data_IF_705397160136
#
_entry.id   IF_705397160136
#
_cell.length_a   1.000
_cell.length_b   1.000
_cell.length_c   1.000
_cell.angle_alpha   90.00
_cell.angle_beta   90.00
_cell.angle_gamma   90.00
#
_symmetry.space_group_name_H-M   'P 1'
#
loop_
_entity.id
_entity.type
_entity.pdbx_description
1 polymer ?
#
# COMPACT_ATOMS: atom_id res chain seq x y z
N UNK A 1 -1.18 11.45 42.56
CA UNK A 1 -0.66 11.26 41.22
C UNK A 1 0.29 10.34 40.54
N UNK A 2 -0.24 9.37 40.20
CA UNK A 2 0.58 8.11 39.85
C UNK A 2 1.74 8.19 39.05
N UNK A 3 3.10 8.57 38.94
CA UNK A 3 3.79 8.43 38.27
C UNK A 3 4.44 7.81 37.75
N UNK A 4 3.32 7.17 36.61
CA UNK A 4 3.93 5.78 35.25
C UNK A 4 5.97 5.96 35.54
N UNK A 5 6.07 5.33 36.16
CA UNK A 5 7.81 4.88 36.09
C UNK A 5 8.33 4.17 34.40
N UNK A 6 8.77 5.13 33.72
CA UNK A 6 9.20 4.84 32.76
C UNK A 6 10.13 3.40 32.43
N UNK A 7 10.10 2.52 33.79
CA UNK A 7 10.58 1.61 33.57
C UNK A 7 9.55 0.24 33.40
N UNK A 8 8.30 1.12 33.22
CA UNK A 8 6.96 -0.12 33.54
C UNK A 8 6.65 -0.06 31.44
N UNK A 9 6.98 1.00 30.88
CA UNK A 9 7.08 1.04 29.40
C UNK A 9 8.02 -0.35 28.80
N UNK A 10 9.02 -0.50 29.33
CA UNK A 10 9.93 -0.81 28.42
C UNK A 10 9.68 -2.23 28.91
N UNK A 11 8.65 -2.87 30.14
CA UNK A 11 8.58 -4.12 30.79
C UNK A 11 7.17 -4.07 29.79
N UNK A 12 6.30 -3.36 29.17
CA UNK A 12 4.82 -3.20 28.43
C UNK A 12 5.04 -3.64 26.95
N UNK A 13 6.32 -3.29 26.40
CA UNK A 13 7.12 -3.61 25.54
C UNK A 13 7.71 -5.11 25.14
N UNK A 14 7.78 -5.38 26.33
CA UNK A 14 8.32 -6.80 26.57
C UNK A 14 7.24 -7.98 25.76
N UNK A 15 5.89 -7.60 26.54
CA UNK A 15 5.14 -8.12 25.76
C UNK A 15 4.21 -8.07 24.45
N UNK A 16 4.21 -9.70 23.88
CA UNK A 16 3.65 -9.89 22.40
C UNK A 16 2.75 -9.33 22.38
N UNK A 17 1.24 -9.41 23.16
CA UNK A 17 0.17 -9.25 22.86
C UNK A 17 0.07 -7.41 22.30
N UNK A 18 0.92 -6.97 23.67
CA UNK A 18 1.46 -4.85 23.75
C UNK A 18 1.48 -5.18 21.68
N UNK A 19 3.14 -5.61 21.85
CA UNK A 19 3.75 -5.47 20.61
C UNK A 19 2.48 -5.51 19.27
N UNK A 20 2.04 -7.03 19.58
CA UNK A 20 0.61 -6.89 18.46
C UNK A 20 -0.17 -6.11 18.63
N UNK A 21 -0.97 -5.56 19.29
CA UNK A 21 -1.87 -4.33 19.50
C UNK A 21 -1.33 -2.72 19.24
N UNK A 22 -0.48 -2.55 19.44
CA UNK A 22 0.86 -1.45 18.62
C UNK A 22 1.07 -1.73 17.29
N UNK A 23 1.60 -2.97 16.62
CA UNK A 23 1.91 -3.61 15.43
C UNK A 23 0.20 -3.21 14.38
N UNK A 24 -0.89 -3.74 15.03
CA UNK A 24 -2.30 -3.13 14.29
C UNK A 24 -2.71 -1.81 14.51
N UNK A 25 -2.57 -0.99 15.32
CA UNK A 25 -2.72 0.51 15.68
C UNK A 25 -2.13 1.19 14.53
N UNK A 26 -0.66 0.64 14.61
CA UNK A 26 0.08 1.60 13.36
C UNK A 26 0.01 1.70 11.90
N UNK A 27 -0.57 0.16 11.77
CA UNK A 27 -1.12 -0.26 10.58
C UNK A 27 -2.74 0.73 10.11
N UNK A 28 -3.47 0.63 10.69
CA UNK A 28 -4.62 1.07 10.62
C UNK A 28 -4.47 2.97 10.62
N UNK A 29 -3.71 2.99 11.93
CA UNK A 29 -3.39 4.85 11.68
C UNK A 29 -2.63 4.77 9.82
N UNK A 30 -1.35 4.27 10.01
CA UNK A 30 -1.24 4.09 8.21
C UNK A 30 -2.26 3.93 7.21
N UNK A 31 -3.03 3.16 7.47
CA UNK A 31 -4.02 2.91 5.94
C UNK A 31 -4.77 4.32 6.30
N UNK A 32 -5.30 5.09 7.08
CA UNK A 32 -6.21 6.16 7.43
C UNK A 32 -5.66 7.01 6.80
N UNK A 33 -4.39 7.37 7.31
CA UNK A 33 -3.76 8.41 7.02
C UNK A 33 -3.39 8.72 5.24
N UNK A 34 -3.08 7.46 5.12
CA UNK A 34 -2.65 7.38 3.50
C UNK A 34 -4.65 7.60 2.96
N UNK A 35 -5.72 6.78 3.30
CA UNK A 35 -6.55 6.83 2.70
C UNK A 35 -7.34 8.56 2.66
N UNK A 36 -7.35 9.54 4.08
CA UNK A 36 -7.14 10.46 3.95
C UNK A 36 -6.38 11.28 2.74
N UNK A 37 -5.02 11.26 2.86
CA UNK A 37 -4.64 12.14 1.94
C UNK A 37 -5.24 11.56 0.16
N UNK A 38 -5.29 10.70 -0.10
CA UNK A 38 -6.22 10.04 -1.35
C UNK A 38 -7.86 10.66 -1.66
N UNK A 39 -8.49 10.58 -0.88
CA UNK A 39 -10.03 10.99 -0.55
C UNK A 39 -9.70 12.70 -0.37
N UNK A 40 -9.40 13.35 0.07
CA UNK A 40 -9.26 14.56 0.78
C UNK A 40 -9.78 16.18 -0.36
N UNK A 41 -10.27 16.27 -0.55
CA UNK A 41 -11.19 17.44 -1.89
C UNK A 41 -10.09 18.28 -1.77
N UNK A 42 -10.24 18.99 -0.70
CA UNK A 42 -9.19 20.44 -0.61
C UNK A 42 -7.08 20.14 -0.61
N UNK A 43 -6.97 18.98 -1.02
CA UNK A 43 -5.98 18.25 -1.82
C UNK A 43 -6.17 18.49 -2.90
N UNK A 44 -6.77 18.04 -3.56
CA UNK A 44 -7.05 17.72 -4.77
C UNK A 44 -7.32 19.36 -5.40
N UNK A 45 -7.88 19.65 -4.64
CA UNK A 45 -8.00 21.38 -5.00
C UNK A 45 -7.25 22.48 -5.22
N UNK A 46 -6.03 22.22 -4.10
CA UNK A 46 -4.97 22.30 -3.94
C UNK A 46 -3.75 22.45 -5.07
N UNK A 47 -3.66 21.44 -5.22
CA UNK A 47 -2.91 20.56 -6.37
C UNK A 47 -3.39 21.24 -7.62
N UNK A 48 -4.66 20.79 -8.37
CA UNK A 48 -5.14 22.08 -9.46
C UNK A 48 -4.76 23.22 -9.15
N UNK A 49 -4.84 24.25 -8.04
CA UNK A 49 -4.66 25.27 -8.47
C UNK A 49 -3.15 25.63 -8.45
N UNK A 50 -2.50 24.73 -7.77
CA UNK A 50 -0.71 24.85 -8.01
C UNK A 50 0.10 24.26 -9.43
N UNK A 51 -0.72 23.12 -10.25
CA UNK A 51 -0.29 22.50 -11.12
C UNK A 51 -1.27 22.77 -12.09
N UNK A 52 -1.30 24.02 -13.32
CA UNK A 52 -2.31 23.84 -14.08
C UNK A 52 -2.81 22.70 -14.81
N UNK A 53 -1.56 22.50 -15.55
CA UNK A 53 -1.28 21.66 -16.49
C UNK A 53 -1.20 20.20 -15.98
N UNK A 54 -1.69 19.36 -15.95
CA UNK A 54 -0.77 17.44 -14.98
C UNK A 54 -0.91 17.10 -13.65
N UNK A 55 -2.22 18.11 -13.14
CA UNK A 55 -2.13 17.62 -11.75
C UNK A 55 -2.92 16.51 -11.22
N UNK A 56 -3.82 15.47 -12.14
CA UNK A 56 -4.16 14.95 -11.79
C UNK A 56 -3.17 13.47 -11.62
N UNK A 57 -1.79 13.95 -12.91
CA UNK A 57 -0.55 12.78 -12.82
C UNK A 57 0.35 13.47 -11.66
N UNK A 58 0.50 14.34 -11.03
CA UNK A 58 1.64 14.87 -10.27
C UNK A 58 1.01 14.44 -8.70
N UNK A 59 -0.60 14.91 -8.68
CA UNK A 59 -1.41 14.17 -7.46
C UNK A 59 -1.26 12.26 -7.49
N UNK A 60 -1.55 11.64 -8.59
CA UNK A 60 -1.42 10.68 -8.66
C UNK A 60 0.09 9.70 -7.75
N UNK A 61 1.20 10.26 -8.73
CA UNK A 61 2.43 9.67 -8.06
C UNK A 61 2.98 10.38 -6.83
N UNK A 62 2.09 11.90 -6.11
CA UNK A 62 2.41 12.12 -4.77
C UNK A 62 1.26 10.84 -3.65
N UNK A 63 0.61 10.44 -4.59
CA UNK A 63 -0.36 9.72 -3.53
C UNK A 63 0.16 8.12 -3.05
N UNK A 64 0.66 7.95 -4.38
CA UNK A 64 1.44 6.48 -4.16
C UNK A 64 2.90 6.63 -3.74
N UNK A 65 3.73 7.50 -3.83
CA UNK A 65 4.87 7.60 -2.92
C UNK A 65 4.82 8.24 -1.41
N UNK A 66 3.32 8.56 -1.22
CA UNK A 66 3.01 8.41 -0.12
C UNK A 66 2.86 7.49 0.77
N UNK A 67 1.86 6.92 0.03
CA UNK A 67 1.18 5.32 0.38
C UNK A 67 2.59 4.29 0.69
N UNK A 68 3.50 4.54 -0.31
CA UNK A 68 4.99 3.60 0.07
C UNK A 68 5.12 3.90 1.20
N UNK A 69 5.64 5.37 1.31
CA UNK A 69 6.23 5.99 2.26
C UNK A 69 5.67 5.76 3.75
N UNK A 70 4.38 5.37 3.88
CA UNK A 70 3.45 5.34 4.83
C UNK A 70 3.86 3.75 5.20
N UNK A 71 3.93 3.20 4.50
CA UNK A 71 3.81 1.68 3.95
C UNK A 71 5.46 1.24 4.93
N UNK A 72 6.45 1.59 3.83
CA UNK A 72 7.75 1.49 4.72
C UNK A 72 8.04 2.21 6.21
N UNK A 73 7.38 2.63 6.46
CA UNK A 73 7.57 3.69 7.94
C UNK A 73 6.62 2.25 8.98
N UNK A 74 6.11 1.66 9.09
CA UNK A 74 4.92 0.61 9.23
C UNK A 74 6.01 -0.53 9.35
N UNK A 75 6.57 -0.66 7.87
CA UNK A 75 7.61 -1.94 8.02
C UNK A 75 9.09 -1.52 8.74
N UNK A 76 9.50 -0.29 8.74
CA UNK A 76 10.88 -0.37 9.34
C UNK A 76 10.35 -0.29 11.38
N UNK A 77 9.18 0.44 11.41
CA UNK A 77 8.85 -0.09 12.94
C UNK A 77 8.34 -1.50 13.23
N UNK A 78 7.65 -2.32 12.53
CA UNK A 78 7.61 -3.75 12.40
C UNK A 78 9.04 -4.52 13.13
N UNK A 79 10.32 -4.09 12.22
CA UNK A 79 11.06 -4.89 12.03
C UNK A 79 12.16 -4.23 13.44
N UNK A 80 11.50 -3.14 13.93
CA UNK A 80 12.36 -2.80 15.59
C UNK A 80 11.38 -3.36 16.61
N UNK A 81 10.17 -3.79 16.49
CA UNK A 81 9.15 -4.13 17.72
C UNK A 81 9.40 -5.82 17.85
N UNK A 82 9.76 -6.53 16.58
CA UNK A 82 10.03 -7.75 15.87
C UNK A 82 11.22 -8.28 15.60
N UNK A 83 12.32 -7.54 16.35
CA UNK A 83 14.14 -7.73 15.43
C UNK A 83 14.45 -9.90 15.16
N UNK A 84 13.28 -10.63 15.76
CA UNK A 84 13.53 -11.72 15.14
C UNK A 84 12.92 -12.23 13.54
N UNK A 85 12.60 -11.47 13.03
CA UNK A 85 11.68 -11.53 12.04
C UNK A 85 12.76 -11.18 10.80
N UNK A 86 13.11 -11.56 9.57
CA UNK A 86 13.87 -10.60 8.67
C UNK A 86 12.76 -10.79 7.46
N UNK A 87 13.40 -9.39 6.72
CA UNK A 87 12.59 -9.13 5.22
C UNK A 87 12.17 -10.71 4.86
N UNK A 88 12.92 -11.77 4.50
CA UNK A 88 12.56 -12.58 4.00
C UNK A 88 11.29 -13.22 4.51
N UNK A 89 11.29 -13.85 6.25
CA UNK A 89 10.12 -13.61 6.45
C UNK A 89 8.48 -12.65 6.33
N UNK A 90 9.45 -12.00 5.90
CA UNK A 90 7.65 -10.67 5.40
C UNK A 90 7.44 -10.84 3.61
N UNK A 91 7.75 -12.18 3.26
CA UNK A 91 7.70 -12.33 1.39
C UNK A 91 8.38 -11.38 1.16
N UNK A 92 9.42 -10.94 1.52
CA UNK A 92 10.73 -10.42 0.55
C UNK A 92 11.88 -11.68 0.23
N UNK A 93 11.36 -12.83 -0.08
CA UNK A 93 12.19 -14.13 -0.54
C UNK A 93 11.50 -14.56 -1.78
N UNK A 94 13.17 -14.60 -2.60
CA UNK A 94 12.16 -15.55 -3.84
C UNK A 94 12.69 -16.92 -3.66
N UNK A 95 11.12 -18.02 -3.85
CA UNK A 95 11.74 -19.20 -3.80
C UNK A 95 12.12 -19.76 -4.96
N UNK A 96 12.70 -20.15 -5.37
CA UNK A 96 13.34 -21.01 -6.67
C UNK A 96 12.36 -21.77 -7.24
N UNK A 97 11.74 -22.51 -5.53
CA UNK A 97 10.89 -23.74 -6.15
C UNK A 97 9.13 -23.38 -6.54
N UNK A 98 8.78 -21.75 -6.00
CA UNK A 98 7.93 -21.94 -6.14
C UNK A 98 7.84 -20.73 -7.11
N UNK A 99 9.08 -20.32 -7.84
CA UNK A 99 9.01 -18.73 -9.05
C UNK A 99 8.13 -19.29 -10.09
N UNK A 100 8.73 -20.90 -10.72
CA UNK A 100 7.94 -21.05 -11.96
C UNK A 100 6.22 -21.00 -11.59
N UNK A 101 5.70 -21.94 -10.36
CA UNK A 101 4.52 -21.59 -10.35
C UNK A 101 3.61 -20.60 -9.79
N UNK A 102 4.29 -19.51 -9.67
CA UNK A 102 3.78 -18.21 -8.86
C UNK A 102 4.15 -17.62 -10.56
N UNK A 103 4.67 -17.24 -11.38
CA UNK A 103 4.86 -17.03 -12.80
C UNK A 103 3.76 -17.49 -13.57
N UNK A 104 3.57 -18.90 -13.30
CA UNK A 104 2.27 -19.71 -14.68
C UNK A 104 0.75 -19.13 -13.82
N UNK A 105 1.06 -19.01 -12.74
CA UNK A 105 -0.51 -18.40 -11.93
C UNK A 105 -0.68 -17.11 -12.58
N UNK A 106 0.48 -16.41 -12.22
CA UNK A 106 0.53 -14.63 -13.07
C UNK A 106 -0.18 -14.78 -14.39
N UNK A 107 0.67 -15.83 -15.12
CA UNK A 107 0.25 -15.76 -16.79
C UNK A 107 -0.92 -15.76 -17.05
N UNK A 108 -1.94 -16.69 -16.09
CA UNK A 108 -3.12 -17.45 -15.92
C UNK A 108 -4.26 -16.01 -15.43
N UNK A 109 -3.84 -15.68 -14.43
CA UNK A 109 -4.73 -14.60 -13.61
C UNK A 109 -4.43 -13.39 -14.53
N UNK A 110 -3.58 -12.28 -15.11
CA UNK A 110 -3.03 -11.34 -15.74
C UNK A 110 -4.27 -11.30 -16.43
N UNK A 111 -4.20 -11.66 -17.74
CA UNK A 111 -5.70 -11.93 -18.97
C UNK A 111 -7.09 -11.85 -18.30
N UNK A 112 -7.38 -12.72 -17.29
CA UNK A 112 -8.16 -12.60 -16.33
C UNK A 112 -8.65 -11.52 -15.97
N UNK A 113 -7.63 -10.89 -15.51
CA UNK A 113 -8.19 -9.20 -14.52
C UNK A 113 -8.16 -8.19 -15.51
N UNK A 114 -7.27 -8.71 -16.65
CA UNK A 114 -7.74 -7.50 -17.83
C UNK A 114 -9.03 -7.70 -18.53
N UNK A 115 -9.64 -8.95 -18.45
CA UNK A 115 -10.56 -9.10 -19.14
C UNK A 115 -11.71 -8.60 -18.29
N UNK A 116 -12.03 -9.15 -16.81
CA UNK A 116 -12.76 -8.61 -16.02
C UNK A 116 -12.66 -6.81 -16.20
N UNK A 117 -11.50 -6.05 -15.67
CA UNK A 117 -11.61 -4.60 -15.68
C UNK A 117 -11.79 -4.14 -16.91
N UNK A 118 -11.99 -4.74 -18.01
CA UNK A 118 -12.25 -3.99 -19.23
C UNK A 118 -13.42 -4.48 -19.10
N UNK A 119 -14.68 -5.42 -18.87
CA UNK A 119 -15.92 -5.15 -18.91
C UNK A 119 -16.49 -4.14 -17.86
N UNK A 120 -15.84 -4.21 -16.82
CA UNK A 120 -16.68 -3.17 -15.99
C UNK A 120 -16.09 -2.14 -15.81
N UNK A 121 -14.85 -1.04 -16.97
CA UNK A 121 -14.61 -0.45 -17.74
C UNK A 121 -15.75 0.70 -18.80
N UNK A 122 -15.94 -0.46 -19.68
CA UNK A 122 -17.00 -0.24 -20.45
C UNK A 122 -18.64 -0.22 -19.87
N UNK A 123 -18.73 -0.70 -18.86
CA UNK A 123 -19.83 -0.76 -17.87
C UNK A 123 -19.97 0.76 -17.48
N UNK A 124 -18.86 1.25 -16.68
CA UNK A 124 -18.63 2.65 -16.54
C UNK A 124 -18.83 3.79 -17.27
N UNK A 125 -18.29 3.31 -18.45
CA UNK A 125 -18.16 4.79 -19.63
C UNK A 125 -20.03 4.46 -20.32
N UNK A 126 -20.59 3.16 -20.11
CA UNK A 126 -22.13 3.54 -20.72
C UNK A 126 -22.79 4.13 -19.41
N UNK A 127 -22.64 4.40 -18.75
CA UNK A 127 -23.21 4.77 -17.13
C UNK A 127 -22.93 6.37 -17.20
N UNK A 128 -22.01 7.14 -18.07
CA UNK A 128 -21.22 8.36 -17.68
C UNK A 128 -20.97 8.79 -16.22
N UNK A 129 -20.50 7.73 -15.71
CA UNK A 129 -20.11 7.96 -14.74
C UNK A 129 -18.64 7.72 -14.56
N UNK A 130 -18.05 9.04 -14.92
CA UNK A 130 -16.65 9.01 -14.39
C UNK A 130 -15.99 8.70 -13.59
N UNK A 131 -15.37 7.28 -14.01
CA UNK A 131 -14.50 6.70 -12.00
C UNK A 131 -13.91 8.19 -11.50
N UNK A 132 -14.17 8.78 -10.72
CA UNK A 132 -14.07 10.09 -9.58
C UNK A 132 -12.76 9.74 -8.69
N UNK A 133 -12.77 8.38 -8.13
CA UNK A 133 -11.64 7.08 -7.72
C UNK A 133 -10.25 7.38 -8.92
N UNK A 134 -10.41 7.46 -9.81
CA UNK A 134 -8.54 7.75 -10.99
C UNK A 134 -8.86 8.32 -11.80
N UNK A 135 -8.92 9.75 -11.32
CA UNK A 135 -8.82 10.59 -12.43
C UNK A 135 -7.69 10.83 -13.49
N UNK A 136 -6.83 10.15 -13.36
CA UNK A 136 -5.78 9.80 -14.23
C UNK A 136 -5.98 8.62 -15.26
N UNK A 137 -6.93 7.97 -15.03
CA UNK A 137 -7.78 7.30 -15.68
C UNK A 137 -8.25 8.06 -16.63
N UNK A 138 -8.56 9.17 -16.75
CA UNK A 138 -9.69 10.11 -18.05
C UNK A 138 -8.77 11.19 -18.28
N UNK A 139 -7.20 10.84 -17.87
CA UNK A 139 -6.71 12.13 -18.86
C UNK A 139 -6.35 11.75 -20.08
N UNK A 140 -6.54 12.44 -21.03
CA UNK A 140 -6.45 12.65 -22.78
C UNK A 140 -5.13 12.50 -23.14
N UNK A 141 -4.64 11.68 -23.59
CA UNK A 141 -3.32 11.58 -24.05
C UNK A 141 -2.15 10.67 -23.15
N UNK A 142 -2.65 9.50 -22.83
CA UNK A 142 -1.39 8.36 -22.39
C UNK A 142 -0.34 8.34 -23.54
N UNK A 143 1.06 8.99 -23.13
CA UNK A 143 1.69 8.32 -24.00
C UNK A 143 2.86 7.58 -23.42
N UNK A 144 3.70 6.74 -23.97
CA UNK A 144 4.69 5.29 -23.29
C UNK A 144 5.60 6.07 -21.94
N UNK A 145 5.62 7.60 -21.81
CA UNK A 145 6.33 7.73 -20.51
C UNK A 145 5.24 7.64 -19.11
N UNK A 146 3.82 8.51 -19.90
CA UNK A 146 2.92 8.43 -19.02
C UNK A 146 3.16 6.68 -18.39
N UNK A 147 2.73 5.93 -19.42
CA UNK A 147 2.25 4.55 -19.10
C UNK A 147 3.52 3.66 -18.16
N UNK A 148 4.67 3.73 -18.42
CA UNK A 148 6.15 3.83 -17.63
C UNK A 148 6.11 4.44 -16.20
N UNK A 149 5.71 5.37 -15.66
CA UNK A 149 5.41 6.09 -14.96
C UNK A 149 4.28 5.36 -14.03
N UNK A 150 3.29 4.88 -14.43
CA UNK A 150 1.74 4.55 -13.97
C UNK A 150 2.24 3.07 -13.11
N UNK A 151 3.39 2.31 -14.07
CA UNK A 151 3.36 0.90 -14.20
C UNK A 151 4.27 1.24 -12.80
N UNK A 152 5.55 1.80 -12.89
CA UNK A 152 7.12 1.97 -11.82
C UNK A 152 5.92 2.51 -10.21
N UNK A 153 5.41 3.68 -10.56
CA UNK A 153 4.63 4.16 -8.87
C UNK A 153 3.39 3.52 -8.52
N UNK A 154 2.42 2.37 -9.42
CA UNK A 154 2.36 1.14 -9.05
C UNK A 154 2.62 0.27 -8.53
N UNK A 155 3.84 -0.46 -9.33
CA UNK A 155 4.26 -1.45 -8.83
C UNK A 155 5.02 -0.93 -7.28
N UNK A 156 5.89 0.17 -7.15
CA UNK A 156 6.22 0.52 -5.78
C UNK A 156 5.56 0.52 -4.69
N UNK A 157 4.20 1.40 -5.08
CA UNK A 157 3.21 1.36 -3.77
C UNK A 157 2.59 -0.42 -3.42
N UNK A 158 1.84 -1.17 -4.31
CA UNK A 158 1.61 -2.51 -4.72
C UNK A 158 2.85 -3.57 -3.62
N UNK A 159 3.88 -3.10 -3.78
CA UNK A 159 4.91 -3.72 -3.51
C UNK A 159 5.14 -3.44 -1.84
N UNK A 160 5.16 -2.03 -1.39
CA UNK A 160 5.27 -1.77 0.20
C UNK A 160 3.72 -2.15 0.39
N UNK A 161 2.79 -2.06 -0.10
CA UNK A 161 1.35 -2.48 0.21
C UNK A 161 1.09 -4.41 0.80
N UNK A 162 2.00 -5.07 -0.03
CA UNK A 162 1.76 -6.08 -0.08
C UNK A 162 2.54 -6.48 1.16
N UNK A 163 4.11 -6.41 1.21
CA UNK A 163 4.93 -6.32 2.39
C UNK A 163 4.02 -6.35 4.14
N UNK A 164 3.28 -5.06 3.88
CA UNK A 164 2.35 -4.85 4.83
C UNK A 164 1.22 -5.65 5.28
N UNK A 165 0.72 -5.94 4.53
CA UNK A 165 -0.26 -6.91 4.44
C UNK A 165 -0.12 -8.38 4.68
N UNK A 166 0.60 -8.84 3.89
CA UNK A 166 1.02 -10.36 3.57
C UNK A 166 1.83 -10.48 4.61
N UNK A 167 2.98 -9.84 4.89
CA UNK A 167 4.26 -9.88 5.73
C UNK A 167 4.04 -9.62 7.11
N UNK A 168 3.37 -8.02 7.46
CA UNK A 168 3.39 -7.65 8.63
C UNK A 168 2.13 -8.09 9.29
N UNK A 169 0.96 -7.69 8.88
CA UNK A 169 -0.74 -7.74 9.07
C UNK A 169 -0.90 -9.86 9.46
N UNK A 170 -0.41 -10.72 8.42
CA UNK A 170 -0.81 -11.79 8.25
C UNK A 170 0.27 -12.89 8.54
N UNK A 171 1.79 -12.76 8.20
CA UNK A 171 2.74 -13.47 8.79
C UNK A 171 3.47 -13.26 10.16
N UNK A 172 3.50 -12.05 10.80
CA UNK A 172 3.93 -11.92 12.40
C UNK A 172 2.92 -12.68 12.86
N UNK A 173 1.63 -12.01 12.87
CA UNK A 173 0.37 -12.99 13.91
C UNK A 173 0.56 -14.39 13.76
N UNK A 174 0.26 -14.82 12.25
CA UNK A 174 0.00 -16.38 12.22
C UNK A 174 1.25 -16.95 12.96
N UNK A 175 2.55 -16.39 13.42
CA UNK A 175 3.72 -17.31 13.54
C UNK A 175 3.75 -17.20 14.67
N UNK A 176 2.92 -16.20 15.67
CA UNK A 176 2.80 -15.87 17.19
C UNK A 176 1.77 -16.84 17.96
N UNK A 177 1.00 -17.41 16.90
CA UNK A 177 -0.60 -18.06 16.97
C UNK A 177 -0.11 -19.71 17.26
N UNK A 178 0.68 -19.71 16.38
CA UNK A 178 1.08 -21.26 16.07
C UNK A 178 0.64 -21.85 14.76
#
# INVERSE_FOLDING_TARGET
MYAYRWTDLHGMIGMPGFRLGLLYTLCIAAYLAYWFAVEHKQVHAWFQRRYEAGWKRRLFIANKLWGAFLFSLVLSVSLVLFPGYRGATLGLSISRTALVPTLLWNLGLIPAAVFVTGLQNRKLLRQSKAPMRYPEIGTEGWNRRSLILHIIFWSVYLTAYEIVFRGVLLIIPAVMIG
#
